data_IF_215885251025
#
_entry.id   IF_215885251025
#
_cell.length_a   1.000
_cell.length_b   1.000
_cell.length_c   1.000
_cell.angle_alpha   90.00
_cell.angle_beta   90.00
_cell.angle_gamma   90.00
#
_symmetry.space_group_name_H-M   'P 1'
#
loop_
_entity.id
_entity.type
_entity.pdbx_description
1 polymer ?
#
# COMPACT_ATOMS: atom_id res chain seq x y z
N UNK A 1 15.10 -10.48 -9.36
CA UNK A 1 16.35 -10.22 -9.05
C UNK A 1 17.56 -10.43 -9.04
N UNK A 2 17.69 -11.88 -8.58
CA UNK A 2 19.04 -13.00 -8.47
C UNK A 2 18.98 -13.13 -10.45
N UNK A 3 17.63 -13.43 -10.41
CA UNK A 3 17.55 -13.67 -12.22
C UNK A 3 18.64 -12.50 -13.16
N UNK A 4 17.85 -11.13 -12.70
CA UNK A 4 18.05 -10.51 -14.04
C UNK A 4 19.27 -9.65 -13.67
N UNK A 5 20.27 -9.85 -12.77
CA UNK A 5 21.87 -9.46 -12.56
C UNK A 5 21.64 -7.96 -11.81
N UNK A 6 20.98 -7.12 -12.30
CA UNK A 6 21.00 -5.74 -12.40
C UNK A 6 20.95 -5.49 -10.84
N UNK A 7 22.10 -5.02 -10.45
CA UNK A 7 22.26 -4.35 -9.09
C UNK A 7 21.17 -3.26 -8.70
N UNK A 8 20.69 -2.47 -9.73
CA UNK A 8 19.98 -1.33 -9.27
C UNK A 8 18.73 -2.03 -9.20
N UNK A 9 18.00 -3.11 -9.84
CA UNK A 9 16.92 -3.60 -9.08
C UNK A 9 16.44 -3.67 -7.85
N UNK A 10 14.61 -3.20 -7.56
CA UNK A 10 14.32 -2.97 -5.62
C UNK A 10 12.98 -3.70 -6.04
N UNK A 11 12.34 -3.47 -4.73
CA UNK A 11 11.20 -4.18 -4.83
C UNK A 11 10.24 -2.77 -4.29
N UNK A 12 9.39 -2.67 -4.72
CA UNK A 12 8.17 -1.56 -3.96
C UNK A 12 7.34 -2.68 -3.74
N UNK A 13 6.60 -2.21 -2.57
CA UNK A 13 5.50 -3.23 -1.83
C UNK A 13 4.47 -2.17 -1.78
N UNK A 14 3.15 -2.08 -2.57
CA UNK A 14 2.39 -1.86 -2.73
C UNK A 14 1.35 -2.21 -2.00
N UNK A 15 0.65 -1.60 -1.11
CA UNK A 15 -0.19 -2.47 0.08
C UNK A 15 -1.03 -3.62 -0.62
N UNK A 16 -1.95 -2.83 -1.73
CA UNK A 16 -3.27 -2.92 -2.34
C UNK A 16 -2.75 -4.61 -3.33
N UNK A 17 -1.93 -4.19 -3.99
CA UNK A 17 -1.40 -5.33 -4.42
C UNK A 17 -0.69 -6.18 -4.30
N UNK A 18 0.16 -6.17 -2.92
CA UNK A 18 0.28 -7.37 -1.83
C UNK A 18 -0.84 -8.14 -1.59
N UNK A 19 -1.60 -7.18 -0.93
CA UNK A 19 -3.05 -8.14 -0.33
C UNK A 19 -3.47 -9.36 -1.51
N UNK A 20 -4.25 -8.01 -2.58
CA UNK A 20 -4.63 -8.99 -4.03
C UNK A 20 -3.87 -10.05 -4.19
N UNK A 21 -2.81 -10.39 -4.62
CA UNK A 21 -2.29 -11.10 -4.93
C UNK A 21 -1.54 -12.37 -3.65
N UNK A 22 -2.41 -12.14 -2.87
CA UNK A 22 -2.24 -13.20 -1.41
C UNK A 22 -1.29 -13.11 -0.74
N UNK A 23 -0.50 -12.24 -0.38
CA UNK A 23 0.79 -11.72 0.18
C UNK A 23 0.48 -11.46 1.62
N UNK A 24 0.97 -11.89 2.52
CA UNK A 24 0.67 -11.65 3.88
C UNK A 24 2.15 -10.76 4.83
N UNK A 25 1.81 -10.13 5.65
CA UNK A 25 3.01 -9.54 6.02
C UNK A 25 4.08 -10.22 6.68
N UNK A 26 4.10 -11.55 7.21
CA UNK A 26 4.96 -12.20 7.17
C UNK A 26 6.08 -12.77 6.56
N UNK A 27 5.41 -12.33 5.10
CA UNK A 27 6.56 -12.63 3.83
C UNK A 27 7.08 -12.11 3.20
N UNK A 28 7.23 -10.87 4.30
CA UNK A 28 8.66 -9.40 3.77
C UNK A 28 9.84 -10.32 4.57
N UNK A 29 9.30 -10.96 5.82
CA UNK A 29 10.98 -11.45 6.43
C UNK A 29 11.32 -12.23 5.71
N UNK A 30 10.68 -13.22 4.51
CA UNK A 30 11.81 -13.57 3.88
C UNK A 30 12.37 -13.41 2.09
N UNK A 31 12.59 -11.56 2.38
CA UNK A 31 12.88 -11.15 1.32
C UNK A 31 14.42 -10.15 2.08
N UNK A 32 15.25 -10.31 1.52
CA UNK A 32 16.22 -9.33 1.40
C UNK A 32 15.98 -7.77 1.77
N UNK A 33 16.51 -6.96 2.99
CA UNK A 33 15.66 -6.22 3.73
C UNK A 33 16.52 -4.73 2.44
N UNK A 34 17.58 -5.31 1.98
CA UNK A 34 17.71 -4.27 0.93
C UNK A 34 17.47 -3.77 -0.04
N UNK A 35 16.76 -4.69 -0.52
CA UNK A 35 15.64 -4.87 -2.17
C UNK A 35 14.19 -3.86 -1.92
N UNK A 36 14.43 -3.60 -0.21
CA UNK A 36 13.03 -2.34 -0.15
C UNK A 36 13.43 -1.22 -0.77
N UNK A 37 12.82 -0.04 -1.14
CA UNK A 37 13.09 1.03 -1.12
C UNK A 37 12.06 2.05 -0.73
N UNK A 38 10.87 1.85 -0.78
CA UNK A 38 9.49 2.98 -0.44
C UNK A 38 8.48 1.56 -0.30
N UNK A 39 7.59 1.87 0.20
CA UNK A 39 5.98 1.26 0.20
C UNK A 39 4.92 2.05 -0.42
N UNK A 40 4.42 1.78 -0.71
CA UNK A 40 3.10 2.72 -0.92
C UNK A 40 1.72 2.25 -0.19
N UNK A 41 1.16 2.83 0.52
CA UNK A 41 0.18 2.50 1.64
C UNK A 41 -0.97 3.20 0.88
N UNK A 42 -1.64 2.56 1.08
CA UNK A 42 -3.68 2.63 1.10
C UNK A 42 -4.10 1.75 1.96
N UNK A 43 -5.42 1.95 2.38
CA UNK A 43 -6.16 0.74 2.53
C UNK A 43 -7.32 0.20 1.72
N UNK A 44 -7.94 -1.06 1.77
CA UNK A 44 -9.02 -1.60 0.62
C UNK A 44 -9.99 -1.99 1.31
N UNK A 45 -10.94 -2.79 0.77
CA UNK A 45 -12.23 -3.67 1.71
C UNK A 45 -11.62 -5.14 1.65
N UNK A 46 -12.43 -5.88 2.66
CA UNK A 46 -11.55 -6.97 2.87
C UNK A 46 -11.84 -8.22 1.90
N UNK A 47 -12.88 -7.60 1.18
CA UNK A 47 -13.44 -8.75 0.40
C UNK A 47 -12.82 -8.37 -1.25
N UNK A 48 -12.17 -9.51 -1.52
CA UNK A 48 -11.22 -9.29 -2.93
C UNK A 48 -12.55 -9.54 -3.87
N UNK A 49 -12.21 -8.59 -4.96
CA UNK A 49 -13.29 -8.83 -6.03
C UNK A 49 -12.72 -10.06 -7.09
N UNK A 50 -13.77 -10.81 -7.15
CA UNK A 50 -13.17 -11.85 -8.02
C UNK A 50 -13.09 -11.78 -9.95
N UNK A 51 -13.82 -10.89 -10.34
CA UNK A 51 -13.89 -10.17 -11.70
C UNK A 51 -12.48 -9.32 -11.93
N UNK A 52 -11.58 -9.33 -12.78
CA UNK A 52 -10.72 -8.94 -13.62
C UNK A 52 -11.09 -6.78 -13.70
N UNK A 53 -12.19 -6.97 -14.12
CA UNK A 53 -12.39 -5.93 -13.79
C UNK A 53 -12.54 -4.60 -12.98
N UNK A 54 -13.54 -5.33 -11.74
CA UNK A 54 -13.15 -4.91 -10.86
C UNK A 54 -12.33 -5.14 -9.61
N UNK A 55 -11.07 -5.74 -9.98
CA UNK A 55 -9.79 -5.19 -9.46
C UNK A 55 -9.19 -4.09 -10.18
N UNK A 56 -9.01 -4.02 -11.42
CA UNK A 56 -8.73 -2.48 -12.00
C UNK A 56 -9.42 -1.58 -11.41
N UNK A 57 -10.88 -1.67 -11.39
CA UNK A 57 -11.88 -0.64 -10.78
C UNK A 57 -11.18 0.14 -9.40
N UNK A 58 -11.00 -1.33 -8.49
CA UNK A 58 -10.45 -0.87 -7.07
C UNK A 58 -8.92 -0.21 -6.80
N UNK A 59 -8.54 -0.94 -7.68
CA UNK A 59 -6.79 -0.29 -7.69
C UNK A 59 -6.80 0.88 -8.08
N UNK A 60 -7.69 1.60 -9.40
CA UNK A 60 -7.77 3.11 -9.86
C UNK A 60 -8.85 4.02 -9.11
N UNK A 61 -9.38 3.73 -8.20
CA UNK A 61 -10.42 4.56 -7.82
C UNK A 61 -11.24 3.63 -6.65
N UNK A 62 -11.42 2.51 -6.18
CA UNK A 62 -12.01 2.13 -5.22
C UNK A 62 -10.68 1.94 -3.94
N UNK A 63 -9.56 2.35 -3.71
CA UNK A 63 -9.02 2.39 -2.48
C UNK A 63 -9.66 3.46 -1.72
N UNK A 64 -8.71 3.32 0.01
CA UNK A 64 -9.00 3.76 1.21
C UNK A 64 -8.28 4.46 1.57
N UNK A 65 -8.41 5.20 2.12
CA UNK A 65 -7.51 6.41 3.31
C UNK A 65 -7.00 4.74 4.12
N UNK A 66 -5.58 4.84 5.21
CA UNK A 66 -5.42 4.06 5.93
C UNK A 66 -6.34 4.27 6.93
N UNK A 67 -6.67 3.10 7.74
CA UNK A 67 -7.81 2.89 8.55
C UNK A 67 -9.39 3.05 8.14
N UNK A 68 -9.38 3.11 6.93
CA UNK A 68 -11.09 3.23 6.58
C UNK A 68 -10.92 2.05 5.58
N UNK A 69 -10.45 0.64 5.83
CA UNK A 69 -10.62 -0.37 5.25
C UNK A 69 -10.25 -1.51 6.30
N UNK A 70 -9.72 -2.78 5.38
CA UNK A 70 -9.54 -4.15 6.53
C UNK A 70 -8.00 -4.44 6.04
N UNK A 71 -7.19 -3.61 5.61
CA UNK A 71 -5.78 -4.19 5.49
C UNK A 71 -5.46 -4.31 6.70
N UNK A 72 -3.97 -5.38 6.98
CA UNK A 72 -3.34 -5.44 8.11
C UNK A 72 -2.25 -4.86 8.38
N UNK A 73 -2.34 -3.47 8.15
CA UNK A 73 -1.34 -2.39 8.28
C UNK A 73 -0.66 -2.22 8.63
N UNK A 74 -0.87 -2.10 9.99
CA UNK A 74 0.35 -1.94 11.42
C UNK A 74 1.26 -3.37 11.12
N UNK A 75 0.89 -4.41 10.96
CA UNK A 75 1.27 -5.51 10.57
C UNK A 75 2.44 -5.07 9.51
N UNK A 76 1.55 -4.69 8.34
CA UNK A 76 2.67 -4.93 7.16
C UNK A 76 4.03 -3.56 7.44
N UNK A 77 3.39 -2.47 8.12
CA UNK A 77 4.62 -1.52 8.25
C UNK A 77 5.48 -1.82 9.04
N UNK A 78 4.98 -2.75 10.22
CA UNK A 78 5.48 -3.04 11.16
C UNK A 78 6.90 -4.39 10.58
N UNK A 79 6.78 -5.36 9.91
CA UNK A 79 7.31 -6.13 8.74
C UNK A 79 8.34 -5.72 7.69
N UNK A 80 8.04 -4.23 7.70
CA UNK A 80 8.70 -3.88 6.53
C UNK A 80 10.19 -3.15 7.20
N UNK A 81 11.21 -3.09 6.45
CA UNK A 81 12.70 -2.60 7.06
C UNK A 81 12.45 -0.88 7.23
N UNK A 82 12.91 -0.82 9.26
CA UNK A 82 13.05 0.11 9.85
C UNK A 82 13.14 1.46 8.97
N UNK A 83 12.89 2.48 9.12
CA UNK A 83 12.63 4.03 8.76
C UNK A 83 12.72 4.00 7.31
N UNK A 84 12.28 3.36 6.29
CA UNK A 84 12.21 2.98 5.20
C UNK A 84 10.77 4.11 4.83
N UNK A 85 11.12 4.75 3.69
CA UNK A 85 10.14 5.69 3.37
C UNK A 85 8.43 5.13 3.09
N UNK A 86 7.28 5.80 3.54
CA UNK A 86 6.60 5.18 2.94
C UNK A 86 5.81 6.84 2.53
N UNK A 87 5.15 6.53 1.65
CA UNK A 87 4.25 6.97 0.19
C UNK A 87 2.43 6.55 0.46
N UNK A 88 1.77 7.74 0.44
CA UNK A 88 0.79 7.53 0.56
C UNK A 88 0.09 7.03 -1.31
N UNK A 89 -0.53 6.14 -1.56
CA UNK A 89 -0.93 5.92 -2.97
C UNK A 89 -2.69 5.46 -2.51
N UNK A 90 -3.70 6.52 -2.59
CA UNK A 90 -4.67 5.88 -2.30
C UNK A 90 -5.95 6.61 -3.59
N UNK A 91 -5.64 6.56 -4.42
CA UNK A 91 -6.50 7.12 -5.20
C UNK A 91 -8.29 6.88 -4.81
N UNK A 92 -8.69 8.06 -3.94
CA UNK A 92 -9.80 7.63 -3.36
C UNK A 92 -10.72 8.69 -4.30
N UNK A 93 -12.12 7.60 -4.87
CA UNK A 93 -12.96 8.11 -6.01
C UNK A 93 -13.95 8.99 -5.10
N UNK A 94 -14.09 8.90 -4.39
CA UNK A 94 -15.17 9.51 -2.98
C UNK A 94 -14.75 11.21 -2.85
N UNK A 95 -13.56 11.02 -2.76
CA UNK A 95 -13.07 12.77 -2.28
C UNK A 95 -12.29 12.96 -3.76
N UNK A 96 -12.62 12.97 -5.14
CA UNK A 96 -11.82 13.29 -5.87
C UNK A 96 -12.56 14.69 -6.39
N UNK A 97 -13.71 15.34 -5.82
CA UNK A 97 -14.41 16.57 -5.61
C UNK A 97 -13.67 17.53 -4.95
N UNK A 98 -13.00 16.69 -3.98
CA UNK A 98 -12.65 17.79 -2.82
C UNK A 98 -11.15 18.57 -3.59
N UNK A 99 -10.82 19.61 -2.64
CA UNK A 99 -9.67 20.63 -2.77
C UNK A 99 -8.27 19.84 -2.62
N UNK A 100 -7.24 20.19 -3.68
CA UNK A 100 -6.49 19.03 -3.55
C UNK A 100 -5.65 19.28 -2.07
N UNK A 101 -5.78 20.54 -1.30
CA UNK A 101 -5.21 20.43 -0.19
C UNK A 101 -5.94 19.47 0.72
N UNK A 102 -6.95 19.92 0.61
CA UNK A 102 -7.91 19.04 1.62
C UNK A 102 -7.90 17.44 1.08
N UNK A 103 -7.68 17.04 0.40
CA UNK A 103 -7.27 15.50 0.34
C UNK A 103 -6.16 15.66 0.43
N UNK A 104 -5.09 16.09 0.46
CA UNK A 104 -3.57 15.72 1.22
C UNK A 104 -3.53 15.66 2.90
N UNK A 105 -4.60 17.10 3.47
CA UNK A 105 -4.19 16.45 5.06
C UNK A 105 -4.92 15.36 5.51
N UNK A 106 -6.35 14.53 4.26
CA UNK A 106 -6.86 13.56 4.94
C UNK A 106 -6.04 12.35 4.76
N UNK A 107 -5.04 12.49 3.78
CA UNK A 107 -3.92 10.99 3.83
C UNK A 107 -3.14 11.62 5.05
N UNK A 108 -2.19 12.68 5.00
CA UNK A 108 -1.30 12.50 6.01
C UNK A 108 -1.96 12.52 7.13
N UNK A 109 -3.19 12.99 7.79
CA UNK A 109 -3.77 12.63 9.24
C UNK A 109 -4.26 10.73 8.91
N UNK A 110 -4.31 10.54 8.04
CA UNK A 110 -4.62 9.09 8.01
C UNK A 110 -3.46 7.94 8.57
N UNK A 111 -2.61 8.54 7.68
CA UNK A 111 -0.92 7.70 7.65
C UNK A 111 -0.28 8.01 8.98
N UNK A 112 -0.77 9.55 9.48
CA UNK A 112 -0.09 9.78 10.59
C UNK A 112 -0.68 8.77 12.11
N UNK A 113 -2.24 8.33 12.32
CA UNK A 113 -2.88 8.14 12.83
C UNK A 113 -2.56 6.35 12.55
N UNK A 114 -1.54 5.52 11.48
CA UNK A 114 -1.08 4.40 11.20
C UNK A 114 -0.30 4.68 12.31
N UNK A 115 0.62 5.41 12.42
CA UNK A 115 1.74 5.35 12.53
C UNK A 115 2.07 5.65 14.24
N UNK A 116 0.90 5.89 14.90
CA UNK A 116 1.10 6.92 16.03
C UNK A 116 1.93 8.14 16.09
#
# INVERSE_FOLDING_TARGET
MSKSGCANASILVDALHFSRSGGLPSDIAGVDASLFRYAQICDAAAVIPSEPGDLIREARTGRRLPGEGALPLRDLVAALPAAIPLAIEAPVRATADLPPLERAQRAYRSMRALLG
#
